data_IF_170780314931
#
_entry.id   IF_170780314931
#
_cell.length_a   1.000
_cell.length_b   1.000
_cell.length_c   1.000
_cell.angle_alpha   90.00
_cell.angle_beta   90.00
_cell.angle_gamma   90.00
#
_symmetry.space_group_name_H-M   'P 1'
#
loop_
_entity.id
_entity.type
_entity.pdbx_description
1 polymer ?
#
# COMPACT_ATOMS: atom_id res chain seq x y z
N UNK A 1 3.31 26.90 -9.07
CA UNK A 1 3.09 27.13 -7.56
C UNK A 1 2.37 26.11 -7.06
N UNK A 2 1.20 25.61 -7.20
CA UNK A 2 0.08 24.48 -6.81
C UNK A 2 0.60 23.14 -7.46
N UNK A 3 1.07 23.11 -8.83
CA UNK A 3 1.44 21.82 -9.07
C UNK A 3 2.92 21.15 -8.70
N UNK A 4 3.89 22.71 -7.97
CA UNK A 4 5.43 22.08 -7.29
C UNK A 4 4.84 21.37 -6.07
N UNK A 5 4.06 21.80 -5.23
CA UNK A 5 3.48 21.95 -3.68
C UNK A 5 2.83 20.66 -3.81
N UNK A 6 2.36 20.14 -4.90
CA UNK A 6 1.55 18.30 -4.77
C UNK A 6 2.55 17.66 -3.96
N UNK A 7 3.71 17.44 -4.39
CA UNK A 7 4.90 16.58 -3.38
C UNK A 7 4.73 16.66 -2.22
N UNK A 8 4.87 18.38 -2.38
CA UNK A 8 5.06 18.45 -0.24
C UNK A 8 3.57 18.04 0.54
N UNK A 9 3.03 18.45 -0.54
CA UNK A 9 1.44 17.86 0.43
C UNK A 9 1.05 16.42 0.43
N UNK A 10 1.45 15.69 -0.71
CA UNK A 10 1.21 14.30 -0.36
C UNK A 10 2.53 13.71 0.59
N UNK A 11 3.62 14.33 0.96
CA UNK A 11 4.47 14.03 2.07
C UNK A 11 4.29 14.11 3.08
N UNK A 12 3.03 15.34 3.69
CA UNK A 12 2.34 15.37 4.50
C UNK A 12 1.55 14.71 5.50
N UNK A 13 1.10 13.77 4.08
CA UNK A 13 -0.32 12.83 4.59
C UNK A 13 0.34 11.71 5.13
N UNK A 14 -1.09 11.91 6.52
CA UNK A 14 -0.64 10.84 7.46
C UNK A 14 -1.14 9.56 6.99
N UNK A 15 -1.45 9.41 5.48
CA UNK A 15 -1.79 8.07 5.26
C UNK A 15 -0.74 7.34 4.40
N UNK A 16 0.01 6.04 4.60
CA UNK A 16 0.82 5.66 3.70
C UNK A 16 0.38 5.86 2.69
N UNK A 17 1.42 6.02 1.44
CA UNK A 17 1.21 6.50 0.36
C UNK A 17 1.92 5.79 -0.45
N UNK A 18 2.20 4.78 -1.54
CA UNK A 18 2.89 3.92 -2.53
C UNK A 18 2.83 4.40 -3.77
N UNK A 19 4.06 4.56 -4.94
CA UNK A 19 3.29 4.31 -6.07
C UNK A 19 4.80 3.31 -6.68
N UNK A 20 3.62 2.29 -7.93
CA UNK A 20 4.49 1.77 -8.50
C UNK A 20 4.28 1.34 -10.27
N UNK A 21 5.53 1.06 -10.61
CA UNK A 21 5.67 1.37 -12.35
C UNK A 21 5.11 -0.07 -13.22
N UNK A 22 3.87 -0.17 -13.25
CA UNK A 22 3.73 -1.89 -13.90
C UNK A 22 4.52 -1.67 -15.02
N UNK A 23 5.30 -1.31 -16.01
CA UNK A 23 5.76 -1.02 -16.88
C UNK A 23 7.53 -1.71 -16.79
N UNK A 24 7.63 -1.46 -15.48
CA UNK A 24 8.90 -1.94 -14.64
C UNK A 24 8.57 -3.62 -14.52
N UNK A 25 9.61 -4.58 -14.68
CA UNK A 25 10.12 -5.95 -14.15
C UNK A 25 9.43 -6.00 -12.92
N UNK A 26 8.56 -6.38 -12.59
CA UNK A 26 7.83 -7.19 -11.15
C UNK A 26 7.01 -5.97 -10.48
N UNK A 27 6.65 -4.52 -11.26
CA UNK A 27 5.62 -3.65 -10.66
C UNK A 27 6.22 -2.99 -9.29
N UNK A 28 7.69 -2.68 -9.56
CA UNK A 28 8.48 -2.09 -8.36
C UNK A 28 7.82 -0.76 -8.02
N UNK A 29 8.15 -0.30 -6.33
CA UNK A 29 7.61 0.80 -5.82
C UNK A 29 8.75 1.39 -6.58
N UNK A 30 8.32 2.89 -7.09
CA UNK A 30 9.13 4.18 -7.17
C UNK A 30 8.76 4.85 -6.23
N UNK A 31 8.29 5.04 -5.37
CA UNK A 31 7.98 6.04 -4.45
C UNK A 31 7.29 5.80 -3.28
N UNK A 32 7.21 6.09 -1.61
CA UNK A 32 6.70 6.23 -0.85
C UNK A 32 6.91 7.78 0.02
N UNK A 33 5.71 8.01 0.86
CA UNK A 33 5.78 8.83 1.69
C UNK A 33 6.61 8.70 2.91
N UNK A 34 6.42 9.11 3.83
CA UNK A 34 6.99 9.25 5.06
C UNK A 34 5.78 8.72 6.04
N UNK A 35 4.84 8.88 6.38
CA UNK A 35 4.02 7.97 6.83
C UNK A 35 4.35 6.53 6.33
N UNK A 36 4.48 6.14 5.01
CA UNK A 36 4.72 4.51 5.05
C UNK A 36 6.21 4.26 5.81
N UNK A 37 7.33 5.02 5.55
CA UNK A 37 8.41 4.48 6.06
C UNK A 37 8.20 4.88 7.81
N UNK A 38 7.53 5.83 8.17
CA UNK A 38 7.24 5.61 9.57
C UNK A 38 6.22 4.23 10.21
N UNK A 39 5.16 3.75 9.40
CA UNK A 39 4.37 2.57 9.53
C UNK A 39 5.22 1.27 9.52
N UNK A 40 6.22 1.41 8.30
CA UNK A 40 6.79 0.09 8.29
C UNK A 40 8.07 -0.36 8.94
N UNK A 41 9.08 0.85 8.99
CA UNK A 41 10.07 0.89 9.55
C UNK A 41 11.14 0.44 7.95
N UNK A 42 10.81 0.69 6.79
CA UNK A 42 11.50 0.71 5.78
C UNK A 42 12.44 2.09 5.73
N UNK A 43 13.94 2.40 5.66
CA UNK A 43 13.87 3.39 4.70
C UNK A 43 13.92 3.57 3.41
N UNK A 44 13.69 4.75 2.42
CA UNK A 44 12.96 4.98 1.47
C UNK A 44 14.35 4.13 -0.15
N UNK A 45 15.59 4.02 0.26
CA UNK A 45 16.47 3.47 -0.42
C UNK A 45 16.13 1.98 -0.11
N UNK A 46 15.85 1.26 0.72
CA UNK A 46 15.66 -0.15 0.90
C UNK A 46 14.31 -1.04 0.02
N UNK A 47 13.28 -0.07 -0.11
CA UNK A 47 12.02 0.22 -0.45
C UNK A 47 11.89 0.35 -1.80
N UNK A 48 12.42 1.05 -2.15
CA UNK A 48 12.07 1.79 -3.89
C UNK A 48 13.18 0.52 -4.97
N UNK A 49 12.45 0.46 -5.89
CA UNK A 49 12.87 -0.47 -6.45
C UNK A 49 12.65 -2.21 -5.99
N UNK A 50 12.02 -2.49 -5.18
CA UNK A 50 11.10 -3.48 -4.92
C UNK A 50 9.35 -3.64 -4.73
N UNK A 51 8.79 -5.21 -5.21
CA UNK A 51 7.86 -5.40 -5.16
C UNK A 51 7.37 -5.05 -3.54
N UNK A 52 5.53 -4.33 -3.78
CA UNK A 52 5.08 -4.31 -2.40
C UNK A 52 4.84 -5.91 -1.42
N UNK A 53 4.99 -6.63 -1.96
CA UNK A 53 5.01 -8.15 -1.38
C UNK A 53 6.02 -8.38 -0.15
N UNK A 54 6.62 -7.44 -0.35
CA UNK A 54 7.82 -7.91 0.83
C UNK A 54 7.17 -7.64 2.13
N UNK A 55 5.90 -6.60 2.53
CA UNK A 55 5.18 -6.73 3.14
C UNK A 55 4.71 -7.78 3.85
N UNK A 56 4.48 -8.42 3.04
CA UNK A 56 3.45 -9.73 3.79
C UNK A 56 4.59 -10.88 4.15
N UNK A 57 5.80 -10.37 4.39
CA UNK A 57 6.51 -11.88 5.27
C UNK A 57 5.98 -13.27 4.86
N UNK A 58 6.32 -14.36 5.47
CA UNK A 58 5.60 -15.53 5.64
C UNK A 58 3.98 -15.81 5.16
N UNK A 59 2.97 -14.31 5.19
CA UNK A 59 1.65 -14.70 5.38
C UNK A 59 0.94 -14.62 3.88
N UNK A 60 1.52 -15.10 3.21
CA UNK A 60 1.39 -15.08 1.33
C UNK A 60 0.10 -15.98 0.99
N UNK A 61 -1.09 -16.09 1.97
CA UNK A 61 -2.00 -17.19 1.60
C UNK A 61 -2.96 -16.45 1.79
N UNK A 62 -2.98 -14.92 2.02
CA UNK A 62 -4.04 -14.31 2.46
C UNK A 62 -5.31 -14.39 1.14
N UNK A 63 -6.23 -14.34 1.05
CA UNK A 63 -7.84 -14.14 0.04
C UNK A 63 -7.29 -12.72 -0.72
N UNK A 64 -7.23 -11.60 0.26
CA UNK A 64 -7.13 -10.50 -0.59
C UNK A 64 -6.39 -10.25 -1.27
N UNK A 65 -4.87 -11.26 -1.14
CA UNK A 65 -3.48 -11.25 -2.19
C UNK A 65 -4.10 -11.84 -3.82
N UNK A 66 -5.05 -12.68 -3.87
CA UNK A 66 -5.48 -13.09 -5.03
C UNK A 66 -6.47 -11.78 -5.77
N UNK A 67 -7.52 -11.74 -4.52
CA UNK A 67 -8.15 -10.40 -5.24
C UNK A 67 -7.51 -9.11 -5.59
N UNK A 68 -6.06 -8.65 -5.04
CA UNK A 68 -5.18 -7.65 -5.78
C UNK A 68 -4.67 -8.19 -6.79
N UNK A 69 -4.16 -9.06 -7.46
CA UNK A 69 -3.67 -10.07 -8.54
C UNK A 69 -4.87 -9.45 -9.42
N UNK A 70 -6.09 -10.32 -9.26
CA UNK A 70 -7.09 -9.53 -10.25
C UNK A 70 -7.23 -8.27 -11.10
N UNK A 71 -7.73 -7.23 -9.58
CA UNK A 71 -7.38 -6.21 -9.96
C UNK A 71 -6.58 -5.46 -10.57
N UNK A 72 -5.17 -5.74 -9.94
CA UNK A 72 -3.50 -5.41 -11.41
C UNK A 72 -4.24 -5.47 -12.60
N UNK A 73 -4.16 -7.11 -12.85
CA UNK A 73 -4.21 -7.59 -13.83
C UNK A 73 -5.35 -7.17 -14.96
N UNK A 74 -6.67 -6.83 -14.18
CA UNK A 74 -7.80 -6.37 -14.97
C UNK A 74 -7.77 -4.68 -14.63
N UNK A 75 -6.98 -3.93 -14.34
CA UNK A 75 -6.64 -2.49 -14.26
C UNK A 75 -7.92 -1.96 -13.27
N UNK A 76 -8.23 -2.82 -12.53
CA UNK A 76 -9.24 -1.48 -11.73
C UNK A 76 -9.16 -1.57 -10.12
N UNK A 77 -9.78 -0.59 -9.88
CA UNK A 77 -9.72 -0.14 -8.43
C UNK A 77 -10.25 -1.32 -7.42
N UNK A 78 -9.60 -1.42 -6.41
CA UNK A 78 -9.65 -2.40 -4.96
C UNK A 78 -9.50 -1.99 -3.87
N UNK A 79 -10.46 -1.99 -2.69
CA UNK A 79 -10.23 -2.02 -1.47
C UNK A 79 -10.24 -3.06 -0.89
N UNK A 80 -9.45 -3.95 0.50
CA UNK A 80 -9.21 -4.57 0.85
C UNK A 80 -8.28 -4.95 1.81
N UNK A 81 -8.66 -5.08 3.15
CA UNK A 81 -8.52 -5.42 4.63
C UNK A 81 -6.83 -6.45 4.43
N UNK A 82 -6.06 -6.38 4.43
CA UNK A 82 -4.55 -7.07 4.71
C UNK A 82 -3.38 -7.00 5.95
N UNK A 83 -3.03 -8.12 6.04
CA UNK A 83 -1.77 -8.13 7.10
C UNK A 83 -0.91 -8.01 6.56
N UNK A 84 -0.26 -6.68 7.18
CA UNK A 84 0.97 -6.97 6.61
C UNK A 84 2.44 -6.85 7.87
N UNK A 85 3.64 -6.38 7.50
CA UNK A 85 4.37 -7.47 8.39
C UNK A 85 5.77 -5.58 8.48
N UNK A 86 5.86 -5.34 9.51
CA UNK A 86 6.67 -4.26 9.55
C UNK A 86 8.30 -4.69 9.30
N UNK A 87 9.47 -4.25 9.12
CA UNK A 87 10.85 -4.49 8.64
C UNK A 87 11.07 -5.58 9.82
N UNK A 88 10.27 -5.02 11.55
CA UNK A 88 10.92 -5.80 12.21
C UNK A 88 10.05 -6.90 12.83
N UNK A 89 8.89 -7.42 11.98
CA UNK A 89 7.98 -8.45 12.05
C UNK A 89 6.91 -7.94 12.59
N UNK A 90 6.71 -7.08 12.99
CA UNK A 90 5.34 -6.85 13.69
C UNK A 90 4.20 -6.42 12.86
N UNK A 91 3.25 -7.23 13.15
CA UNK A 91 1.78 -7.54 12.35
C UNK A 91 1.02 -6.29 12.48
N UNK A 92 0.79 -5.70 11.23
CA UNK A 92 -0.02 -4.21 10.98
C UNK A 92 -1.45 -4.66 10.19
N UNK A 93 -2.40 -4.32 10.80
CA UNK A 93 -3.78 -4.86 10.11
C UNK A 93 -3.56 -3.62 9.33
N UNK A 94 -4.29 -3.46 7.88
CA UNK A 94 -4.50 -2.63 7.11
C UNK A 94 -5.54 -2.20 5.95
N UNK A 95 -6.18 -1.48 5.98
CA UNK A 95 -7.23 -1.01 5.03
C UNK A 95 -6.32 -1.00 3.42
N UNK A 96 -6.21 -1.15 2.77
CA UNK A 96 -5.53 -0.92 1.65
C UNK A 96 -6.59 -0.27 0.41
N UNK A 97 -6.20 0.81 -0.16
CA UNK A 97 -7.03 1.06 -1.76
C UNK A 97 -6.25 1.13 -2.72
N UNK A 98 -5.73 0.32 -3.97
CA UNK A 98 -4.95 0.60 -4.70
C UNK A 98 -5.91 0.55 -5.77
N UNK A 99 -5.62 1.88 -7.01
CA UNK A 99 -6.20 2.29 -7.66
C UNK A 99 -5.29 2.23 -9.05
N UNK A 100 -5.50 1.87 -10.14
CA UNK A 100 -4.72 2.49 -11.72
C UNK A 100 -5.09 3.91 -11.68
N UNK A 101 -3.30 4.55 -12.37
CA UNK A 101 -3.43 6.15 -12.54
C UNK A 101 -3.15 5.92 -14.18
N UNK A 102 -4.00 6.59 -14.64
CA UNK A 102 -3.71 6.37 -16.27
C UNK A 102 -3.11 8.16 -16.90
N UNK A 103 -2.35 8.32 -18.50
CA UNK A 103 -2.76 9.37 -18.42
C UNK A 103 -3.17 10.38 -18.63
N UNK A 104 -2.98 11.50 -19.04
CA UNK A 104 -4.60 12.60 -18.96
C UNK A 104 -5.53 12.43 -20.24
N UNK A 105 -5.38 11.56 -20.99
CA UNK A 105 -6.24 11.05 -21.92
C UNK A 105 -6.74 9.90 -21.33
N UNK A 106 -6.39 9.13 -20.44
CA UNK A 106 -7.09 7.59 -19.99
C UNK A 106 -6.67 6.73 -20.97
N UNK A 107 -5.80 6.80 -21.96
CA UNK A 107 -5.43 5.86 -22.93
C UNK A 107 -4.31 4.87 -22.23
N UNK A 108 -3.45 4.90 -21.18
CA UNK A 108 -2.49 4.70 -20.97
C UNK A 108 -2.21 4.38 -19.20
N UNK A 109 -1.86 3.12 -18.96
CA UNK A 109 -2.07 2.92 -17.96
C UNK A 109 -0.49 3.53 -17.35
N UNK A 110 -0.19 4.20 -15.93
CA UNK A 110 1.23 5.07 -15.74
C UNK A 110 1.51 4.21 -14.35
N UNK A 111 0.65 4.19 -13.95
CA UNK A 111 1.47 3.77 -12.29
C UNK A 111 -0.16 3.34 -11.71
N UNK A 112 0.04 2.88 -10.49
CA UNK A 112 -0.57 1.95 -9.43
C UNK A 112 -0.42 3.17 -8.00
N UNK A 113 -1.13 3.61 -7.55
CA UNK A 113 -1.32 4.44 -6.35
C UNK A 113 -1.90 3.38 -5.49
N UNK A 114 -1.21 3.14 -4.37
CA UNK A 114 -1.71 2.35 -3.02
C UNK A 114 -1.50 3.20 -1.54
N UNK A 115 -3.08 3.84 -1.42
CA UNK A 115 -3.38 4.24 -0.18
C UNK A 115 -3.89 3.16 1.34
N UNK A 116 -2.85 3.18 2.24
CA UNK A 116 -3.12 2.51 3.28
C UNK A 116 -3.88 3.17 4.72
N UNK A 117 -4.54 2.60 5.37
CA UNK A 117 -4.60 2.73 6.82
C UNK A 117 -4.41 1.85 7.60
N UNK A 118 -3.99 1.91 8.55
CA UNK A 118 -3.40 1.22 9.53
C UNK A 118 -5.21 1.26 10.36
N UNK A 119 -5.16 0.26 10.45
CA UNK A 119 -6.87 -0.30 11.49
C UNK A 119 -6.01 -1.15 12.67
N UNK A 120 -4.58 -1.56 13.14
CA UNK A 120 -4.23 -2.21 13.51
C UNK A 120 -4.96 -1.94 15.16
N UNK A 121 -4.93 -1.17 15.73
CA UNK A 121 -5.62 -0.40 17.16
C UNK A 121 -7.46 -0.87 16.95
N UNK A 122 -7.78 -1.02 16.41
CA UNK A 122 -9.54 -1.30 15.67
C UNK A 122 -9.35 -2.83 15.91
N UNK A 123 -8.54 -3.41 15.20
CA UNK A 123 -8.80 -4.85 14.85
C UNK A 123 -8.14 -5.40 16.33
N UNK A 124 -7.58 -5.17 17.02
CA UNK A 124 -6.98 -5.51 18.48
C UNK A 124 -8.33 -5.33 19.34
N UNK A 125 -9.21 -4.04 19.46
CA UNK A 125 -10.22 -4.21 20.26
C UNK A 125 -11.19 -5.02 20.04
N UNK A 126 -11.42 -5.34 17.98
CA UNK A 126 -12.73 -6.06 18.02
C UNK A 126 -12.42 -7.21 18.15
N UNK A 127 -11.01 -7.88 18.59
CA UNK A 127 -10.55 -9.16 19.12
C UNK A 127 -10.79 -9.13 20.35
N UNK A 128 -10.22 -7.89 21.50
CA UNK A 128 -10.56 -8.05 22.61
C UNK A 128 -11.77 -8.33 23.16
N UNK A 129 -13.05 -7.97 22.58
CA UNK A 129 -14.30 -7.52 22.96
C UNK A 129 -15.25 -8.96 22.38
N UNK A 130 -14.72 -9.84 21.06
CA UNK A 130 -15.04 -10.67 21.21
C UNK A 130 -14.93 -12.32 22.28
N UNK A 131 -13.67 -12.21 22.61
CA UNK A 131 -13.16 -12.97 24.30
C UNK A 131 -14.23 -12.44 24.99
N UNK A 132 -14.93 -11.31 25.40
CA UNK A 132 -15.74 -11.20 26.68
C UNK A 132 -16.84 -11.61 26.48
N UNK A 133 -17.61 -11.92 24.99
CA UNK A 133 -19.01 -12.57 24.65
C UNK A 133 -18.93 -13.64 24.45
#
# INVERSE_FOLDING_TARGET
MFKEQFFDIIEQLKNPIVVTNPHEYDNPIIYVNSAFTNLFGYKNEEIVGKNCRLLHSKDKKQDALHKIREAIREEKSIEVNLRNYTKDGKLAYEDITISPIYDKQKEKLIYFLGIYKDVTSIQHLLEKLHRIV
#
